data_IF_833971057982
#
_entry.id   IF_833971057982
#
_cell.length_a   1.000
_cell.length_b   1.000
_cell.length_c   1.000
_cell.angle_alpha   90.00
_cell.angle_beta   90.00
_cell.angle_gamma   90.00
#
_symmetry.space_group_name_H-M   'P 1'
#
loop_
_entity.id
_entity.type
_entity.pdbx_description
1 polymer ?
#
# COMPACT_ATOMS: atom_id res chain seq x y z
N UNK A 1 7.35 -6.94 8.06
CA UNK A 1 7.34 -5.40 8.46
C UNK A 1 7.58 -4.75 7.48
N UNK A 2 7.86 -3.73 6.76
CA UNK A 2 8.33 -2.91 5.62
C UNK A 2 8.68 -1.58 5.99
N UNK A 3 9.81 -1.52 6.22
CA UNK A 3 10.47 -0.32 6.22
C UNK A 3 9.87 0.86 5.28
N UNK A 4 9.09 1.93 5.32
CA UNK A 4 8.87 2.91 4.96
C UNK A 4 9.87 4.27 4.26
N UNK A 5 9.93 5.13 3.04
CA UNK A 5 10.71 6.11 2.81
C UNK A 5 9.75 7.28 3.55
N UNK A 6 10.38 8.03 4.22
CA UNK A 6 9.96 9.31 4.90
C UNK A 6 11.18 10.55 3.78
N UNK A 7 10.47 11.27 3.05
CA UNK A 7 10.93 12.25 2.59
C UNK A 7 11.41 13.27 3.61
N UNK A 8 10.78 13.22 4.32
CA UNK A 8 11.02 14.48 5.91
C UNK A 8 10.79 14.02 6.95
N UNK A 9 11.91 14.00 8.43
CA UNK A 9 11.46 13.82 9.75
C UNK A 9 9.71 14.18 9.87
N UNK A 10 9.34 13.02 10.82
CA UNK A 10 7.97 13.15 11.08
C UNK A 10 7.65 13.51 12.38
N UNK A 11 8.02 14.84 12.65
CA UNK A 11 8.50 15.53 13.84
C UNK A 11 6.98 15.74 14.53
N UNK A 12 5.96 15.75 14.04
CA UNK A 12 4.49 15.70 14.15
C UNK A 12 4.20 14.44 14.48
N UNK A 13 4.40 13.48 14.43
CA UNK A 13 4.12 11.96 14.90
C UNK A 13 5.21 11.12 15.86
N UNK A 14 6.49 11.54 15.80
CA UNK A 14 7.36 11.22 16.38
C UNK A 14 8.93 12.54 16.81
N UNK A 15 8.20 13.25 17.57
CA UNK A 15 9.15 14.49 18.33
C UNK A 15 10.42 14.15 18.50
N UNK A 16 11.02 12.85 18.80
CA UNK A 16 11.94 12.82 19.35
C UNK A 16 13.44 12.50 17.69
N UNK A 17 12.87 12.28 17.00
CA UNK A 17 13.58 13.09 15.71
C UNK A 17 14.35 14.33 15.70
N UNK A 18 13.42 15.33 16.29
CA UNK A 18 14.29 16.85 16.44
C UNK A 18 15.82 16.76 16.69
N UNK A 19 16.50 15.70 16.90
CA UNK A 19 17.73 15.63 16.73
C UNK A 19 18.45 14.90 15.68
N UNK A 20 17.24 14.43 14.85
CA UNK A 20 18.30 13.89 13.88
C UNK A 20 17.61 12.50 14.05
N UNK A 21 18.08 11.14 13.59
CA UNK A 21 18.11 9.72 13.55
C UNK A 21 19.58 9.15 13.27
N UNK A 22 19.56 8.08 13.96
CA UNK A 22 20.89 7.12 13.71
C UNK A 22 20.20 5.53 13.30
N UNK A 23 21.12 5.91 12.13
CA UNK A 23 20.94 4.48 11.40
C UNK A 23 21.24 3.24 11.74
N UNK A 24 20.35 2.14 12.10
CA UNK A 24 20.37 1.15 12.90
C UNK A 24 21.45 -0.10 12.26
N UNK A 25 21.59 0.09 10.97
CA UNK A 25 22.68 -0.27 10.16
C UNK A 25 24.05 0.11 9.92
N UNK A 26 24.64 1.16 9.75
CA UNK A 26 25.67 2.53 9.61
C UNK A 26 25.92 2.19 11.19
N UNK A 27 25.15 2.96 11.63
CA UNK A 27 25.35 3.46 13.33
C UNK A 27 25.57 4.81 13.11
N UNK A 28 25.81 5.74 11.92
CA UNK A 28 25.86 6.82 11.83
C UNK A 28 24.67 7.67 11.97
N UNK A 29 24.86 8.80 12.66
CA UNK A 29 23.78 10.11 12.97
C UNK A 29 23.69 10.62 11.62
N UNK A 30 22.03 11.11 11.65
CA UNK A 30 21.56 12.18 10.19
C UNK A 30 20.91 13.04 11.04
N UNK A 31 21.02 14.23 10.89
CA UNK A 31 19.98 14.93 10.70
C UNK A 31 19.17 15.84 10.30
N UNK A 32 19.03 15.20 8.99
CA UNK A 32 18.09 15.23 8.12
C UNK A 32 17.48 14.25 7.49
N UNK A 33 16.19 14.36 6.86
CA UNK A 33 15.72 12.99 5.98
C UNK A 33 16.53 13.24 4.12
N UNK A 34 16.18 12.13 3.36
CA UNK A 34 15.03 10.96 3.39
C UNK A 34 16.09 9.97 4.16
N UNK A 35 15.03 9.47 4.57
CA UNK A 35 15.59 7.86 5.55
C UNK A 35 14.49 6.50 5.48
N UNK A 36 14.57 5.75 5.69
CA UNK A 36 13.79 4.66 5.93
C UNK A 36 13.10 4.35 7.58
N UNK A 37 12.35 3.85 7.44
CA UNK A 37 11.50 4.18 8.77
C UNK A 37 10.43 2.92 8.84
N UNK A 38 10.53 2.02 10.13
CA UNK A 38 9.90 1.16 10.34
C UNK A 38 9.18 1.24 12.09
N UNK A 39 8.31 1.83 12.39
CA UNK A 39 7.30 2.39 13.07
C UNK A 39 7.78 1.33 14.60
N UNK A 40 6.72 0.14 14.19
CA UNK A 40 6.74 -1.07 14.63
C UNK A 40 7.62 -1.78 15.65
N UNK A 41 8.70 -1.36 15.26
CA UNK A 41 10.08 -1.35 15.96
C UNK A 41 11.37 -0.45 16.18
N UNK A 42 10.59 0.65 15.72
CA UNK A 42 11.42 2.27 15.83
C UNK A 42 12.99 1.74 15.31
N UNK A 43 12.75 1.09 14.00
CA UNK A 43 14.28 0.67 12.87
C UNK A 43 14.17 2.00 12.19
N UNK A 44 15.89 1.98 11.88
CA UNK A 44 16.16 3.44 10.70
C UNK A 44 17.68 2.78 9.91
N UNK A 45 16.94 3.25 8.70
CA UNK A 45 17.96 3.42 7.75
C UNK A 45 18.20 4.36 7.17
N UNK A 46 19.29 4.95 6.60
CA UNK A 46 19.77 5.82 6.11
C UNK A 46 19.58 5.66 4.89
N UNK A 47 19.42 6.52 3.52
CA UNK A 47 19.16 6.23 2.31
C UNK A 47 19.93 4.81 1.68
N UNK A 48 21.25 5.23 2.10
CA UNK A 48 22.34 3.81 1.64
C UNK A 48 22.79 2.61 1.75
N UNK A 49 22.04 2.27 3.16
CA UNK A 49 21.48 1.17 3.77
C UNK A 49 20.83 0.65 3.07
N UNK A 50 19.50 1.58 3.35
CA UNK A 50 18.35 0.99 2.76
C UNK A 50 17.83 0.20 1.17
N UNK A 51 18.87 1.45 0.59
CA UNK A 51 18.65 1.16 -0.74
C UNK A 51 20.25 -0.35 -1.10
N UNK A 52 20.82 -0.46 -0.32
CA UNK A 52 21.79 -1.49 -0.27
C UNK A 52 21.20 -3.07 0.38
N UNK A 53 19.69 -2.87 0.69
CA UNK A 53 19.04 -3.80 1.82
C UNK A 53 17.89 -3.88 0.26
N UNK A 54 17.88 -3.15 -0.95
CA UNK A 54 16.61 -3.16 -1.97
C UNK A 54 15.69 -2.40 -1.58
N UNK A 55 15.41 -1.52 -0.34
CA UNK A 55 14.26 -0.33 -0.65
C UNK A 55 14.53 0.28 -1.30
N UNK A 56 13.23 0.58 -1.85
CA UNK A 56 12.40 1.94 -2.45
C UNK A 56 11.89 2.63 -1.85
N UNK A 57 11.94 3.79 -2.46
CA UNK A 57 10.85 4.90 -2.16
C UNK A 57 9.59 4.34 -2.29
N UNK A 58 9.03 3.15 -2.73
CA UNK A 58 7.71 2.69 -3.20
C UNK A 58 7.64 1.71 -2.34
N UNK A 59 8.52 1.32 -1.41
CA UNK A 59 8.30 -0.05 -0.42
C UNK A 59 6.92 -0.18 0.23
N UNK A 60 6.71 -1.19 0.39
CA UNK A 60 5.23 -1.33 1.13
C UNK A 60 4.21 -0.25 0.64
N UNK A 61 4.15 0.61 -0.67
CA UNK A 61 2.51 1.21 -1.23
C UNK A 61 2.23 0.07 -2.36
N UNK A 62 1.38 0.37 -3.00
CA UNK A 62 0.62 -0.24 -4.03
C UNK A 62 1.02 0.47 -5.22
N UNK A 63 1.73 -0.84 -6.24
CA UNK A 63 2.15 -0.44 -7.19
C UNK A 63 1.79 -0.21 -7.99
N UNK A 64 0.63 -1.49 -7.82
CA UNK A 64 -0.29 -1.66 -8.99
C UNK A 64 -2.01 -1.78 -8.67
N UNK A 65 -2.88 -1.13 -9.49
CA UNK A 65 -3.96 -2.24 -9.57
C UNK A 65 -4.66 -3.06 -10.95
N UNK A 66 -5.40 -4.05 -10.43
CA UNK A 66 -5.07 -5.26 -11.30
C UNK A 66 -7.08 -4.86 -11.45
N UNK A 67 -7.38 -5.48 -12.70
CA UNK A 67 -8.82 -5.61 -12.89
C UNK A 67 -9.17 -6.48 -14.06
N UNK A 68 -10.20 -7.12 -13.38
CA UNK A 68 -10.84 -8.25 -15.06
C UNK A 68 -11.76 -7.63 -16.09
N UNK A 69 -11.01 -7.50 -16.99
CA UNK A 69 -11.61 -7.41 -18.15
C UNK A 69 -12.97 -8.27 -19.01
N UNK A 70 -12.84 -9.36 -18.03
CA UNK A 70 -14.37 -10.14 -18.21
C UNK A 70 -15.70 -9.62 -17.87
N UNK A 71 -16.43 -10.54 -18.34
CA UNK A 71 -18.17 -10.35 -18.03
C UNK A 71 -18.41 -11.26 -16.38
N UNK A 72 -17.92 -11.55 -15.97
CA UNK A 72 -17.83 -12.82 -14.87
C UNK A 72 -17.73 -11.88 -13.40
N UNK A 73 -18.41 -12.14 -12.82
CA UNK A 73 -18.55 -11.09 -10.98
C UNK A 73 -17.71 -12.30 -10.13
N UNK A 74 -16.36 -11.98 -10.30
CA UNK A 74 -15.48 -12.69 -9.28
C UNK A 74 -15.99 -12.19 -7.88
N UNK A 75 -16.71 -13.28 -7.61
CA UNK A 75 -17.27 -13.76 -5.91
C UNK A 75 -16.23 -14.30 -5.30
N UNK A 76 -16.08 -13.96 -3.43
CA UNK A 76 -15.92 -15.01 -2.79
C UNK A 76 -17.23 -16.01 -2.54
N UNK A 77 -17.31 -17.13 -2.80
CA UNK A 77 -17.79 -18.46 -2.71
C UNK A 77 -18.85 -18.20 -1.08
N UNK A 78 -18.13 -18.11 -0.03
CA UNK A 78 -18.62 -17.85 1.42
C UNK A 78 -19.60 -16.66 1.71
N UNK A 79 -19.05 -15.76 1.86
CA UNK A 79 -19.45 -14.28 2.23
C UNK A 79 -20.39 -13.50 0.56
N UNK A 80 -20.37 -14.26 0.10
CA UNK A 80 -20.93 -13.37 -1.61
C UNK A 80 -20.81 -12.38 -2.23
N UNK A 81 -19.29 -11.89 -1.52
CA UNK A 81 -18.40 -10.32 -1.35
C UNK A 81 -18.05 -10.38 -3.21
N UNK A 82 -18.39 -9.34 -3.74
CA UNK A 82 -17.69 -9.15 -5.02
C UNK A 82 -16.58 -8.90 -4.89
N UNK A 83 -15.37 -8.98 -5.41
CA UNK A 83 -13.93 -8.78 -5.88
C UNK A 83 -14.06 -7.43 -6.34
N UNK A 84 -13.92 -6.22 -6.27
CA UNK A 84 -13.70 -5.05 -6.30
C UNK A 84 -12.10 -4.57 -7.55
N UNK A 85 -11.01 -5.28 -6.80
CA UNK A 85 -9.92 -5.12 -7.51
C UNK A 85 -8.84 -5.56 -6.54
N UNK A 86 -7.60 -6.23 -7.66
CA UNK A 86 -6.64 -6.61 -6.97
C UNK A 86 -5.58 -5.42 -6.99
N UNK A 87 -4.85 -5.81 -6.36
CA UNK A 87 -3.42 -5.05 -6.32
C UNK A 87 -2.13 -5.48 -6.28
N UNK A 88 -1.15 -5.17 -6.59
CA UNK A 88 0.06 -6.04 -6.01
C UNK A 88 0.96 -4.26 -5.17
N UNK A 89 1.93 -5.24 -4.18
CA UNK A 89 2.60 -4.36 -3.53
C UNK A 89 4.23 -4.66 -3.75
N UNK A 90 4.50 -5.89 -4.42
CA UNK A 90 5.77 -5.97 -4.84
C UNK A 90 5.79 -7.44 -5.65
N UNK A 91 6.86 -7.32 -6.26
CA UNK A 91 7.18 -8.87 -7.46
C UNK A 91 6.03 -10.11 -6.93
N UNK A 92 6.33 -10.26 -5.88
CA UNK A 92 5.38 -11.93 -5.09
C UNK A 92 4.39 -11.38 -4.25
N UNK A 93 3.82 -10.03 -4.15
CA UNK A 93 2.40 -10.02 -2.90
C UNK A 93 1.68 -9.34 -3.67
N UNK A 94 0.50 -10.43 -3.65
CA UNK A 94 -0.66 -9.42 -4.30
C UNK A 94 -1.93 -9.33 -3.37
N UNK A 95 -2.95 -8.66 -3.25
CA UNK A 95 -3.89 -8.82 -2.67
C UNK A 95 -5.32 -8.39 -3.47
N UNK A 96 -6.34 -8.82 -2.56
CA UNK A 96 -7.69 -8.42 -3.41
C UNK A 96 -8.84 -7.80 -2.54
N UNK A 97 -9.31 -6.71 -3.21
CA UNK A 97 -10.29 -5.96 -2.04
C UNK A 97 -11.60 -6.09 -2.14
N UNK A 98 -12.45 -6.97 -1.44
CA UNK A 98 -13.95 -6.75 -1.94
C UNK A 98 -14.57 -6.08 -1.44
N UNK A 99 -16.32 -5.70 -1.97
CA UNK A 99 -16.67 -4.94 -1.48
C UNK A 99 -17.72 -4.54 -0.31
N UNK A 100 -17.22 -5.64 0.45
CA UNK A 100 -17.48 -5.49 1.91
C UNK A 100 -16.07 -5.38 2.52
N UNK A 101 -15.25 -5.02 2.11
CA UNK A 101 -14.07 -4.49 2.62
C UNK A 101 -13.04 -5.10 3.11
N UNK A 102 -13.72 -6.41 3.07
CA UNK A 102 -12.47 -7.73 3.06
C UNK A 102 -11.18 -7.84 2.16
N UNK A 103 -10.29 -8.35 2.51
CA UNK A 103 -8.77 -8.65 1.76
C UNK A 103 -8.55 -10.16 1.80
N UNK A 104 -8.53 -10.50 0.79
CA UNK A 104 -7.40 -11.89 0.73
C UNK A 104 -6.32 -11.74 0.23
N UNK A 105 -5.06 -11.58 1.08
CA UNK A 105 -3.65 -11.46 0.89
C UNK A 105 -2.66 -12.65 0.47
N UNK A 106 -2.44 -12.81 -0.91
CA UNK A 106 -1.54 -13.96 -1.75
C UNK A 106 -0.06 -13.54 -1.60
N UNK A 107 0.76 -14.67 -1.19
CA UNK A 107 2.08 -14.62 -1.68
C UNK A 107 2.11 -15.47 -2.87
N UNK A 108 2.99 -15.33 -3.95
CA UNK A 108 3.23 -15.58 -5.55
C UNK A 108 4.80 -16.16 -5.15
N UNK A 109 4.74 -17.70 -6.05
CA UNK A 109 6.07 -17.71 -6.53
C UNK A 109 6.35 -17.11 -7.26
N UNK A 110 7.60 -17.94 -8.03
CA UNK A 110 8.20 -17.31 -9.07
C UNK A 110 7.57 -17.21 -10.34
N UNK A 111 6.65 -17.89 -10.68
CA UNK A 111 6.13 -18.64 -11.54
C UNK A 111 4.71 -18.10 -11.45
N UNK A 112 4.36 -16.81 -10.32
CA UNK A 112 3.06 -16.38 -10.16
C UNK A 112 1.76 -17.47 -9.73
N UNK A 113 2.17 -18.49 -9.28
CA UNK A 113 1.33 -19.02 -8.66
C UNK A 113 0.92 -19.56 -6.88
N UNK A 114 -0.03 -19.56 -6.74
CA UNK A 114 -0.04 -18.70 -4.78
C UNK A 114 0.51 -19.87 -4.41
N UNK A 115 1.14 -19.46 -2.97
CA UNK A 115 1.70 -20.53 -2.07
C UNK A 115 1.58 -20.46 -0.94
N UNK A 116 0.65 -18.72 -0.47
CA UNK A 116 0.58 -18.46 0.79
C UNK A 116 -0.65 -17.83 0.46
N UNK A 117 -1.74 -18.09 1.59
CA UNK A 117 -3.29 -16.50 1.49
C UNK A 117 -3.31 -16.51 2.84
N UNK A 118 -3.71 -15.18 2.83
CA UNK A 118 -4.23 -14.69 4.25
C UNK A 118 -5.61 -13.52 3.99
N UNK A 119 -6.79 -14.08 4.77
CA UNK A 119 -7.97 -13.27 4.65
C UNK A 119 -7.91 -12.73 5.62
N UNK A 120 -8.41 -11.23 5.83
CA UNK A 120 -8.50 -10.37 6.60
C UNK A 120 -10.03 -9.75 6.22
N UNK A 121 -10.51 -9.87 7.48
CA UNK A 121 -11.97 -9.20 7.92
C UNK A 121 -11.63 -7.84 8.75
N UNK A 122 -12.01 -6.41 7.58
CA UNK A 122 -12.34 -4.79 8.33
C UNK A 122 -13.40 -4.93 8.34
N UNK A 123 -13.75 -4.08 9.90
CA UNK A 123 -15.18 -3.54 10.18
C UNK A 123 -14.26 -1.81 10.56
N UNK A 124 -15.07 -0.98 9.82
CA UNK A 124 -15.22 0.49 9.98
C UNK A 124 -13.53 0.99 10.34
N UNK A 125 -12.89 0.54 9.02
CA UNK A 125 -11.13 1.17 9.18
C UNK A 125 -10.59 0.27 9.73
N UNK A 126 -10.74 -0.93 10.61
CA UNK A 126 -9.86 -1.87 11.54
C UNK A 126 -9.83 -3.19 11.04
N UNK A 127 -8.36 -3.95 11.01
CA UNK A 127 -8.91 -5.74 11.08
C UNK A 127 -9.59 -6.13 12.09
N UNK A 128 -10.45 -6.90 12.10
CA UNK A 128 -10.96 -7.60 13.09
C UNK A 128 -10.61 -8.79 13.16
N UNK A 129 -10.51 -9.64 12.19
CA UNK A 129 -9.98 -11.07 12.23
C UNK A 129 -8.72 -10.93 10.94
N UNK A 130 -7.83 -11.92 10.94
CA UNK A 130 -6.82 -12.64 10.16
C UNK A 130 -6.85 -13.92 9.89
N UNK A 131 -7.14 -14.69 8.72
CA UNK A 131 -7.06 -16.05 9.36
C UNK A 131 -6.48 -16.56 7.89
N UNK A 132 -5.09 -17.40 7.98
CA UNK A 132 -4.58 -17.99 6.85
C UNK A 132 -5.30 -19.32 6.45
N UNK A 133 -5.39 -19.28 5.02
CA UNK A 133 -6.44 -19.72 3.96
C UNK A 133 -5.95 -20.71 3.22
N UNK A 134 -6.20 -22.39 3.98
CA UNK A 134 -5.35 -23.68 3.22
C UNK A 134 -5.68 -23.75 1.81
N UNK A 135 -4.50 -24.01 1.11
CA UNK A 135 -4.84 -24.38 -0.23
C UNK A 135 -6.36 -25.00 -0.51
N UNK A 136 -6.61 -26.19 0.01
CA UNK A 136 -8.53 -26.88 -0.32
C UNK A 136 -9.79 -25.28 -0.52
N UNK A 137 -9.27 -24.85 0.67
CA UNK A 137 -10.33 -23.82 1.26
C UNK A 137 -9.78 -22.44 -0.41
N UNK A 138 -8.91 -22.08 -0.49
CA UNK A 138 -8.90 -21.17 -1.10
C UNK A 138 -9.30 -21.49 -2.94
N UNK A 139 -8.97 -22.37 -2.96
CA UNK A 139 -9.57 -23.07 -4.29
C UNK A 139 -11.01 -23.75 -4.73
N UNK A 140 -11.76 -24.04 -3.67
CA UNK A 140 -13.25 -24.17 -3.03
C UNK A 140 -13.60 -22.59 -3.27
N UNK A 141 -12.96 -21.87 -2.39
CA UNK A 141 -13.80 -20.28 -1.67
C UNK A 141 -13.68 -19.33 -3.10
N UNK A 142 -12.39 -19.32 -3.42
CA UNK A 142 -12.22 -18.32 -4.43
C UNK A 142 -11.71 -19.26 -6.33
N UNK A 143 -12.34 -19.87 -6.43
CA UNK A 143 -11.75 -21.24 -7.69
C UNK A 143 -11.28 -20.38 -9.01
N UNK A 144 -12.13 -19.23 -9.15
CA UNK A 144 -11.54 -18.35 -10.56
C UNK A 144 -10.09 -17.82 -10.11
N UNK A 145 -9.40 -17.83 -9.11
CA UNK A 145 -8.38 -18.10 -8.81
C UNK A 145 -6.81 -19.03 -8.94
N UNK A 146 -7.50 -20.29 -9.57
CA UNK A 146 -7.34 -21.36 -9.90
C UNK A 146 -6.05 -21.76 -11.19
N UNK A 147 -6.61 -20.70 -11.89
CA UNK A 147 -5.60 -20.61 -12.99
C UNK A 147 -4.69 -19.18 -12.63
N UNK A 148 -4.65 -18.95 -11.60
CA UNK A 148 -3.43 -17.34 -10.98
C UNK A 148 -4.30 -15.96 -11.26
N UNK A 149 -3.41 -14.83 -10.30
CA UNK A 149 -3.92 -13.65 -10.47
C UNK A 149 -3.98 -13.00 -11.64
N UNK A 150 -3.47 -13.26 -12.51
CA UNK A 150 -3.26 -12.23 -13.65
C UNK A 150 -3.93 -12.91 -14.76
N UNK A 151 -4.79 -14.04 -14.54
CA UNK A 151 -5.55 -14.86 -15.48
C UNK A 151 -7.13 -14.10 -15.30
N UNK A 152 -7.47 -13.82 -13.60
CA UNK A 152 -8.70 -13.64 -13.60
C UNK A 152 -8.82 -12.03 -13.32
N UNK A 153 -6.99 -11.36 -13.32
CA UNK A 153 -7.54 -9.86 -13.18
C UNK A 153 -5.77 -9.78 -13.88
N UNK A 154 -6.34 -9.18 -15.83
CA UNK A 154 -6.06 -9.39 -16.54
C UNK A 154 -5.41 -7.79 -16.86
N UNK A 155 -5.70 -7.06 -16.16
CA UNK A 155 -5.42 -5.20 -16.95
C UNK A 155 -4.92 -4.55 -15.77
N UNK A 156 -3.68 -4.89 -16.04
CA UNK A 156 -2.82 -4.23 -14.79
C UNK A 156 -2.72 -2.57 -15.16
N UNK A 157 -2.89 -1.72 -14.48
CA UNK A 157 -2.33 -0.24 -13.79
C UNK A 157 -1.38 0.17 -13.22
N UNK A 158 -0.02 0.51 -13.56
CA UNK A 158 0.79 0.68 -12.64
C UNK A 158 0.50 2.19 -12.29
N UNK A 159 1.11 2.01 -10.97
CA UNK A 159 1.20 3.55 -10.14
C UNK A 159 2.48 4.07 -9.84
N UNK A 160 3.62 2.90 -9.67
CA UNK A 160 4.40 3.24 -9.96
C UNK A 160 5.44 2.06 -10.07
N UNK A 161 6.51 1.84 -9.75
CA UNK A 161 7.63 1.27 -10.06
C UNK A 161 7.44 -0.05 -8.77
N UNK A 162 8.02 -1.14 -9.69
CA UNK A 162 6.67 -2.60 -8.48
C UNK A 162 8.32 -2.76 -7.51
N UNK A 163 7.90 -2.73 -6.26
CA UNK A 163 9.34 -3.24 -5.64
C UNK A 163 9.50 -4.62 -5.40
N UNK A 164 11.08 -4.74 -5.56
CA UNK A 164 11.37 -6.24 -5.50
C UNK A 164 11.78 -6.83 -4.17
N UNK A 165 11.95 -6.11 -2.84
CA UNK A 165 11.88 -6.85 -1.75
C UNK A 165 10.40 -7.02 -1.19
N UNK A 166 10.48 -8.61 -0.77
CA UNK A 166 8.84 -8.35 -0.54
C UNK A 166 8.38 -8.08 0.78
N UNK A 167 7.29 -7.94 0.72
CA UNK A 167 6.44 -7.30 2.08
C UNK A 167 6.25 -8.49 2.47
N UNK A 168 6.40 -8.84 4.17
CA UNK A 168 5.52 -9.66 4.92
C UNK A 168 3.86 -9.96 4.61
N UNK A 169 3.89 -11.48 4.49
CA UNK A 169 2.33 -11.25 4.41
C UNK A 169 1.69 -10.87 4.98
N UNK A 170 2.21 -10.80 6.30
CA UNK A 170 1.04 -10.28 7.42
C UNK A 170 1.02 -8.65 7.77
N UNK A 171 1.66 -7.81 7.23
CA UNK A 171 2.26 -6.93 7.96
C UNK A 171 1.23 -5.81 6.77
N UNK A 172 0.70 -6.29 5.60
CA UNK A 172 0.00 -5.45 4.41
C UNK A 172 -1.46 -5.63 4.30
N UNK A 173 -2.65 -4.95 4.43
CA UNK A 173 -4.04 -4.87 4.49
C UNK A 173 -4.24 -3.43 3.41
N UNK A 174 -5.37 -3.19 2.64
CA UNK A 174 -6.20 -2.32 2.42
C UNK A 174 -7.44 -2.04 3.47
N UNK A 175 -7.80 -0.80 4.45
CA UNK A 175 -8.57 -0.87 5.14
C UNK A 175 -9.95 -0.09 4.81
N UNK A 176 -9.43 0.22 3.36
CA UNK A 176 -10.07 1.27 3.22
C UNK A 176 -9.93 2.11 1.66
N UNK A 177 -10.75 2.31 0.36
CA UNK A 177 -11.01 2.71 -0.49
C UNK A 177 -12.01 3.46 -1.24
N UNK A 178 -11.26 4.67 -1.56
CA UNK A 178 -12.18 5.80 -2.07
C UNK A 178 -11.68 5.88 -3.32
N UNK A 179 -12.70 6.23 -4.58
CA UNK A 179 -12.10 6.56 -6.15
C UNK A 179 -13.12 7.36 -6.60
N UNK A 180 -12.96 8.58 -7.67
CA UNK A 180 -13.54 9.16 -7.90
C UNK A 180 -12.67 9.78 -9.72
N UNK A 181 -13.49 10.16 -10.35
CA UNK A 181 -12.80 10.52 -11.71
C UNK A 181 -11.69 11.55 -11.71
N UNK A 182 -11.22 11.97 -10.66
CA UNK A 182 -10.01 12.62 -10.34
C UNK A 182 -9.04 12.42 -9.31
N UNK A 183 -9.70 11.63 -8.12
CA UNK A 183 -8.91 11.09 -6.80
C UNK A 183 -8.82 9.28 -6.90
N UNK A 184 -7.55 8.69 -6.42
CA UNK A 184 -7.96 7.72 -5.91
C UNK A 184 -7.43 7.60 -4.57
N UNK A 185 -8.37 7.13 -3.62
CA UNK A 185 -7.80 7.49 -2.30
C UNK A 185 -7.76 5.91 -1.26
N UNK A 186 -6.45 5.46 -1.03
CA UNK A 186 -6.27 3.86 -0.67
C UNK A 186 -6.01 3.93 0.67
N UNK A 187 -6.53 3.41 1.78
CA UNK A 187 -6.41 3.62 3.06
C UNK A 187 -5.71 1.61 3.23
N UNK A 188 -4.59 2.17 3.91
CA UNK A 188 -3.82 1.09 4.35
C UNK A 188 -3.44 0.95 5.64
N UNK A 189 -3.24 -0.25 6.54
CA UNK A 189 -2.63 -0.72 7.70
C UNK A 189 -1.76 0.58 8.24
N UNK A 190 -1.96 0.54 9.86
CA UNK A 190 -1.06 1.22 10.59
C UNK A 190 -1.53 3.31 9.72
N UNK A 191 -2.48 3.47 9.54
CA UNK A 191 -2.79 4.61 9.39
C UNK A 191 -1.93 5.40 7.88
N UNK A 192 -1.57 4.62 7.21
CA UNK A 192 -1.12 5.01 5.54
C UNK A 192 -2.18 5.31 5.00
N UNK A 193 -2.39 6.23 3.98
CA UNK A 193 -3.09 6.62 3.11
C UNK A 193 -1.95 7.15 1.47
N UNK A 194 -2.63 6.39 0.37
CA UNK A 194 -1.90 6.68 -0.28
C UNK A 194 -3.11 7.34 -1.29
N UNK A 195 -2.49 8.62 -1.64
CA UNK A 195 -3.54 9.47 -2.66
C UNK A 195 -3.19 9.47 -4.18
N UNK A 196 -3.69 8.89 -5.45
CA UNK A 196 -3.21 9.58 -6.66
C UNK A 196 -4.52 10.98 -6.85
N UNK A 197 -3.86 11.64 -7.17
CA UNK A 197 -4.31 13.33 -7.68
C UNK A 197 -4.39 12.19 -9.72
N UNK A 198 -5.75 11.65 -9.83
CA UNK A 198 -5.45 11.42 -11.52
C UNK A 198 -5.03 12.46 -12.36
N UNK A 199 -5.45 13.86 -12.27
CA UNK A 199 -5.36 14.72 -13.04
C UNK A 199 -4.12 15.53 -13.36
N UNK A 200 -3.19 15.24 -12.18
CA UNK A 200 -1.95 15.76 -12.10
C UNK A 200 -0.34 14.70 -12.14
N UNK A 201 -1.29 13.39 -12.11
CA UNK A 201 -0.27 12.49 -12.03
C UNK A 201 0.19 12.59 -11.20
N UNK A 202 -0.38 12.94 -9.85
CA UNK A 202 1.10 13.07 -8.68
C UNK A 202 -0.14 12.03 -7.58
N UNK A 203 1.27 11.42 -6.80
CA UNK A 203 1.09 10.81 -5.83
C UNK A 203 1.49 11.07 -4.68
N UNK A 204 0.70 11.20 -3.23
CA UNK A 204 1.00 11.53 -2.04
C UNK A 204 0.54 10.56 -1.19
N UNK A 205 1.85 9.72 -0.42
CA UNK A 205 1.40 8.96 1.23
C UNK A 205 1.62 10.00 1.92
N UNK A 206 0.68 9.81 2.68
CA UNK A 206 0.39 10.47 4.14
C UNK A 206 0.15 9.27 5.36
N UNK A 207 0.87 9.71 6.54
CA UNK A 207 0.02 8.80 8.01
C UNK A 207 -0.25 9.67 8.69
N UNK A 208 -1.42 9.25 9.07
CA UNK A 208 -2.53 10.12 9.62
C UNK A 208 -2.56 11.52 9.89
N UNK A 209 -2.83 11.48 7.95
CA UNK A 209 -2.84 13.46 7.79
C UNK A 209 -1.58 14.07 7.46
N UNK A 210 -0.33 13.65 8.04
CA UNK A 210 0.86 13.87 7.78
C UNK A 210 1.62 13.22 6.23
N UNK A 211 1.80 14.25 5.05
CA UNK A 211 2.46 13.87 4.50
C UNK A 211 4.28 13.42 4.79
N UNK A 212 4.10 12.13 4.10
CA UNK A 212 5.24 11.56 3.81
C UNK A 212 6.36 11.69 3.08
N UNK A 213 5.85 11.22 2.20
CA UNK A 213 6.28 11.11 0.32
C UNK A 213 5.20 11.67 -0.31
N UNK A 214 5.80 12.36 -1.39
CA UNK A 214 5.52 12.51 -2.87
C UNK A 214 6.04 11.95 -3.96
N UNK A 215 5.07 11.45 -4.89
CA UNK A 215 5.61 11.20 -6.04
C UNK A 215 5.22 12.14 -7.66
N UNK A 216 6.02 12.38 -8.26
CA UNK A 216 5.21 12.73 -9.91
C UNK A 216 5.95 12.22 -10.81
N UNK A 217 5.58 11.87 -12.09
CA UNK A 217 5.89 10.84 -13.14
C UNK A 217 6.92 9.67 -12.96
N UNK A 218 6.68 8.77 -11.55
CA UNK A 218 7.26 7.80 -10.77
C UNK A 218 8.38 8.20 -10.48
N UNK A 219 8.71 9.07 -9.65
CA UNK A 219 9.83 10.05 -9.20
C UNK A 219 9.64 10.29 -7.73
N UNK A 220 10.38 10.06 -6.80
CA UNK A 220 10.21 10.97 -5.33
C UNK A 220 10.17 12.72 -5.92
N UNK A 221 9.00 13.37 -5.58
CA UNK A 221 8.80 14.71 -5.67
C UNK A 221 9.85 15.72 -4.43
N UNK A 222 10.58 16.45 -5.47
CA UNK A 222 11.31 17.69 -4.31
C UNK A 222 10.76 18.68 -3.83
N UNK A 223 9.69 18.78 -3.90
CA UNK A 223 8.45 19.90 -3.23
C UNK A 223 8.90 19.57 -1.65
N UNK A 224 8.27 21.06 -0.88
CA UNK A 224 8.73 21.06 0.20
C UNK A 224 7.39 20.93 0.99
N UNK A 225 7.41 20.13 2.51
CA UNK A 225 6.73 19.38 2.87
C UNK A 225 5.39 20.22 3.58
N UNK A 226 5.43 21.66 3.55
CA UNK A 226 4.33 22.64 3.32
C UNK A 226 3.87 22.57 1.98
N UNK A 227 4.19 22.54 0.90
CA UNK A 227 3.67 22.64 -0.16
C UNK A 227 3.11 21.30 -0.60
N UNK A 228 3.15 19.69 -0.03
CA UNK A 228 2.86 18.69 -0.02
C UNK A 228 1.78 18.43 0.87
N UNK A 229 1.64 19.33 2.35
CA UNK A 229 0.47 19.57 3.50
C UNK A 229 -0.51 20.06 2.61
N UNK A 230 -0.41 21.17 2.13
CA UNK A 230 -1.21 21.78 1.42
C UNK A 230 -1.92 20.77 0.44
N UNK A 231 -1.32 20.56 -0.85
CA UNK A 231 -2.02 19.58 -1.80
C UNK A 231 -2.62 18.54 -0.89
N UNK A 232 -2.05 17.68 -0.22
CA UNK A 232 -3.07 17.02 0.88
C UNK A 232 -4.34 17.50 1.30
N UNK A 233 -4.21 18.70 1.73
CA UNK A 233 -5.56 19.04 2.07
C UNK A 233 -6.47 19.43 1.44
N UNK A 234 -6.25 19.98 0.39
CA UNK A 234 -6.98 20.32 -0.57
C UNK A 234 -7.49 19.09 -1.53
N UNK A 235 -6.93 18.02 -1.23
CA UNK A 235 -7.31 16.47 -1.92
C UNK A 235 -8.55 15.71 -0.66
N UNK A 236 -8.29 15.76 0.25
CA UNK A 236 -8.79 15.22 1.31
C UNK A 236 -10.03 16.47 1.26
N UNK A 237 -9.88 17.62 1.37
CA UNK A 237 -11.38 18.45 0.88
C UNK A 237 -12.30 17.95 0.08
N UNK A 238 -11.36 18.08 -1.46
CA UNK A 238 -12.42 17.23 -2.08
C UNK A 238 -12.58 16.30 -1.89
N UNK A 239 -12.50 15.00 -1.37
CA UNK A 239 -12.92 13.90 -1.26
C UNK A 239 -13.80 13.87 0.03
N UNK A 240 -14.02 14.54 1.07
CA UNK A 240 -15.17 14.73 1.53
C UNK A 240 -15.92 15.52 1.57
N UNK A 241 -16.15 16.55 0.61
CA UNK A 241 -17.01 17.14 -0.59
C UNK A 241 -18.23 16.08 -1.38
N UNK A 242 -17.22 15.39 -1.83
CA UNK A 242 -17.68 14.19 -2.64
C UNK A 242 -18.59 13.07 -2.43
N UNK A 243 -18.21 12.52 -0.81
CA UNK A 243 -18.79 11.93 -0.12
C UNK A 243 -20.01 12.10 0.18
N UNK A 244 -20.75 13.83 0.20
CA UNK A 244 -21.70 14.19 1.16
C UNK A 244 -22.70 14.52 0.12
N UNK A 245 -22.44 14.01 -1.63
CA UNK A 245 -23.40 14.06 -2.64
C UNK A 245 -24.45 12.65 -2.48
#
# INVERSE_FOLDING_TARGET
MVLRHYRWLPLELEPDYNDGYTCDHCHRDFLEAPFYHEEATGTDYCLECGNAAGYTPFSGLIASLLFSSGNEVLRDSDSNAIALFAYRVDSQSAGIYFANTDNLILRLDMCGSIRDAVYYTVKDGSIVSKLRVVSADLSRRFSWLNTGISTAFDVELHLHMVPLVPVPLDDFCVIGYYATDELIEIHLNEAYTQLLDVRRGREIVAKIEMPVCTFSAQEVDGCSKSEATRVLRDLLSEAESLKKL
#
